data_IF_517763239518
#
_entry.id   IF_517763239518
#
_cell.length_a   1.000
_cell.length_b   1.000
_cell.length_c   1.000
_cell.angle_alpha   90.00
_cell.angle_beta   90.00
_cell.angle_gamma   90.00
#
_symmetry.space_group_name_H-M   'P 1'
#
loop_
_entity.id
_entity.type
_entity.pdbx_description
1 polymer ?
#
# COMPACT_ATOMS: atom_id res chain seq x y z
N UNK A 1 11.31 23.70 25.77
CA UNK A 1 10.79 22.86 26.87
C UNK A 1 9.68 21.85 25.95
N UNK A 2 10.23 20.43 25.75
CA UNK A 2 9.57 19.36 25.59
C UNK A 2 9.15 19.07 26.85
N UNK A 3 8.02 19.24 26.89
CA UNK A 3 7.29 19.05 27.96
C UNK A 3 6.95 17.32 28.24
N UNK A 4 6.89 16.99 28.70
CA UNK A 4 7.08 14.90 28.79
C UNK A 4 5.53 14.57 28.08
N UNK A 5 6.03 14.24 27.27
CA UNK A 5 4.73 13.38 26.32
C UNK A 5 3.82 12.68 27.04
N UNK A 6 2.36 12.96 27.44
CA UNK A 6 1.78 12.52 28.47
C UNK A 6 1.13 11.35 27.73
N UNK A 7 0.99 10.10 28.76
CA UNK A 7 0.70 8.64 28.18
C UNK A 7 -0.80 9.30 27.32
N UNK A 8 -1.71 9.63 27.52
CA UNK A 8 -3.19 10.33 26.84
C UNK A 8 -2.55 10.74 25.12
N UNK A 9 -1.33 11.49 25.40
CA UNK A 9 -0.97 12.08 23.94
C UNK A 9 -0.27 11.17 22.93
N UNK A 10 0.55 9.80 23.74
CA UNK A 10 0.89 8.72 23.45
C UNK A 10 0.31 7.46 22.54
N UNK A 11 -1.30 7.41 23.31
CA UNK A 11 -2.26 6.54 23.04
C UNK A 11 -3.07 7.08 21.92
N UNK A 12 -3.19 8.41 22.09
CA UNK A 12 -3.80 9.08 21.47
C UNK A 12 -2.63 9.23 19.39
N UNK A 13 -2.04 9.48 19.51
CA UNK A 13 -0.30 9.57 18.48
C UNK A 13 -0.94 7.91 17.45
N UNK A 14 -0.35 7.00 18.50
CA UNK A 14 -0.74 5.28 18.55
C UNK A 14 -1.90 5.26 17.51
N UNK A 15 -3.08 5.62 18.08
CA UNK A 15 -4.34 5.26 17.86
C UNK A 15 -4.18 6.07 16.23
N UNK A 16 -3.85 7.32 15.93
CA UNK A 16 -4.28 8.10 14.69
C UNK A 16 -2.92 7.21 13.75
N UNK A 17 -2.01 7.13 14.29
CA UNK A 17 -0.53 6.44 13.17
C UNK A 17 -1.40 5.09 12.84
N UNK A 18 -2.03 4.19 13.76
CA UNK A 18 -2.65 3.09 13.04
C UNK A 18 -4.12 3.11 12.19
N UNK A 19 -4.59 4.36 12.86
CA UNK A 19 -6.20 4.06 12.62
C UNK A 19 -5.74 5.18 10.85
N UNK A 20 -4.79 6.70 10.68
CA UNK A 20 -4.43 6.82 9.63
C UNK A 20 -3.84 5.37 8.66
N UNK A 21 -3.01 4.84 9.01
CA UNK A 21 -1.97 3.87 7.78
C UNK A 21 -3.10 3.22 7.90
N UNK A 22 -4.20 2.16 8.56
CA UNK A 22 -5.16 1.22 7.55
C UNK A 22 -6.05 1.79 6.87
N UNK A 23 -6.86 3.49 7.28
CA UNK A 23 -8.02 4.12 6.68
C UNK A 23 -7.41 4.71 5.07
N UNK A 24 -6.01 5.32 5.20
CA UNK A 24 -5.14 6.08 4.23
C UNK A 24 -4.56 4.80 3.10
N UNK A 25 -3.48 4.28 3.86
CA UNK A 25 -2.96 3.44 3.25
C UNK A 25 -3.79 1.73 2.33
N UNK A 26 -4.64 1.33 3.39
CA UNK A 26 -5.49 -0.08 2.80
C UNK A 26 -6.08 0.39 1.16
N UNK A 27 -6.79 1.38 1.20
CA UNK A 27 -7.75 1.53 -0.52
C UNK A 27 -6.61 2.08 -1.20
N UNK A 28 -5.60 3.03 -0.81
CA UNK A 28 -4.54 2.78 -1.69
C UNK A 28 -3.76 1.87 -2.12
N UNK A 29 -3.49 0.87 -1.50
CA UNK A 29 -2.22 -0.49 -1.88
C UNK A 29 -3.49 -1.45 -2.61
N UNK A 30 -4.78 -1.24 -2.21
CA UNK A 30 -5.68 -2.24 -2.86
C UNK A 30 -5.79 -1.98 -4.26
N UNK A 31 -5.81 -0.17 -4.67
CA UNK A 31 -5.92 0.00 -6.18
C UNK A 31 -4.71 -0.86 -6.75
N UNK A 32 -3.41 -0.15 -6.31
CA UNK A 32 -2.35 -0.38 -6.88
C UNK A 32 -1.81 -1.90 -6.40
N UNK A 33 -2.39 -2.77 -6.11
CA UNK A 33 -2.27 -4.35 -5.99
C UNK A 33 -2.40 -4.75 -7.10
N UNK A 34 -3.96 -4.24 -7.64
CA UNK A 34 -4.75 -4.51 -8.39
C UNK A 34 -4.18 -4.48 -9.88
N UNK A 35 -3.92 -2.84 -10.07
CA UNK A 35 -3.17 -2.50 -10.77
C UNK A 35 -1.49 -3.17 -11.37
N UNK A 36 -1.09 -3.60 -10.46
CA UNK A 36 0.15 -4.76 -10.43
C UNK A 36 0.17 -6.01 -10.79
N UNK A 37 -1.05 -6.41 -10.45
CA UNK A 37 -2.23 -7.44 -11.25
C UNK A 37 -2.10 -7.75 -12.55
N UNK A 38 -2.81 -6.60 -12.64
CA UNK A 38 -2.88 -6.35 -14.18
C UNK A 38 -1.92 -6.00 -14.92
N UNK A 39 -0.63 -5.37 -15.22
CA UNK A 39 0.14 -4.89 -15.22
C UNK A 39 1.10 -6.08 -15.36
N UNK A 40 1.66 -7.11 -14.73
CA UNK A 40 1.94 -8.43 -14.68
C UNK A 40 1.86 -9.35 -15.39
N UNK A 41 0.11 -9.18 -15.55
CA UNK A 41 -0.69 -10.32 -16.48
C UNK A 41 0.07 -9.89 -17.83
N UNK A 42 -0.20 -9.19 -18.50
CA UNK A 42 -0.15 -8.07 -19.70
C UNK A 42 1.51 -8.08 -20.24
N UNK A 43 2.30 -8.19 -19.44
CA UNK A 43 3.50 -8.55 -19.29
C UNK A 43 3.77 -10.08 -19.86
N UNK A 44 3.38 -10.74 -19.11
CA UNK A 44 3.17 -12.37 -19.62
C UNK A 44 2.71 -13.02 -20.87
N UNK A 45 1.26 -12.30 -21.06
CA UNK A 45 0.64 -11.90 -22.84
C UNK A 45 1.85 -11.74 -23.45
N UNK A 46 2.76 -10.79 -23.43
CA UNK A 46 3.85 -10.18 -24.31
C UNK A 46 4.31 -10.79 -24.61
N UNK A 47 5.43 -11.26 -23.25
CA UNK A 47 6.72 -12.52 -23.51
C UNK A 47 5.99 -14.27 -23.85
N UNK A 48 4.59 -14.49 -23.58
CA UNK A 48 4.35 -15.44 -24.62
C UNK A 48 3.77 -15.52 -25.96
N UNK A 49 3.24 -14.22 -26.21
CA UNK A 49 3.07 -13.51 -27.87
C UNK A 49 4.48 -13.58 -28.86
N UNK A 50 6.02 -13.19 -27.89
CA UNK A 50 6.76 -12.74 -28.20
C UNK A 50 7.71 -14.63 -28.62
N UNK A 51 7.60 -15.18 -27.35
CA UNK A 51 7.71 -16.76 -27.86
C UNK A 51 7.18 -17.40 -28.88
N UNK A 52 5.98 -17.14 -28.89
CA UNK A 52 5.36 -17.79 -30.03
C UNK A 52 5.62 -17.36 -31.35
N UNK A 53 6.29 -16.07 -31.37
CA UNK A 53 6.55 -15.75 -32.70
C UNK A 53 8.24 -16.08 -33.45
N UNK A 54 8.95 -16.54 -32.43
CA UNK A 54 10.31 -17.33 -32.65
C UNK A 54 9.86 -18.73 -33.26
#
# INVERSE_FOLDING_TARGET
MFGRVTLPQMLFAGILGIAGGIYIFQPIFEQYSRDQKELKEKLKLVEESEKKKS
#
